data_IF_258409638647
#
_entry.id   IF_258409638647
#
_cell.length_a   1.000
_cell.length_b   1.000
_cell.length_c   1.000
_cell.angle_alpha   90.00
_cell.angle_beta   90.00
_cell.angle_gamma   90.00
#
_symmetry.space_group_name_H-M   'P 1'
#
loop_
_entity.id
_entity.type
_entity.pdbx_description
1 polymer ?
#
# COMPACT_ATOMS: atom_id res chain seq x y z
N UNK A 1 -16.38 11.09 12.69
CA UNK A 1 -15.61 11.34 11.53
C UNK A 1 -14.34 10.48 11.88
N UNK A 2 -13.27 9.58 11.38
CA UNK A 2 -11.84 9.20 11.94
C UNK A 2 -11.01 10.12 11.55
N UNK A 3 -10.46 9.70 12.23
CA UNK A 3 -9.08 10.74 12.32
C UNK A 3 -8.35 10.50 11.56
N UNK A 4 -7.42 11.70 10.66
CA UNK A 4 -6.43 11.26 9.68
C UNK A 4 -5.41 10.80 9.95
N UNK A 5 -4.27 10.10 9.42
CA UNK A 5 -2.79 9.61 9.43
C UNK A 5 -2.44 11.36 9.53
N UNK A 6 -1.30 11.15 10.75
CA UNK A 6 -0.48 12.39 10.81
C UNK A 6 1.19 12.11 10.70
N UNK A 7 1.96 12.20 9.61
CA UNK A 7 2.78 12.18 8.79
C UNK A 7 4.10 13.31 10.31
N UNK A 8 5.76 13.21 10.20
CA UNK A 8 5.93 13.62 11.73
C UNK A 8 6.22 14.96 11.03
N UNK A 9 6.21 15.27 10.00
CA UNK A 9 6.36 16.83 8.79
C UNK A 9 5.01 17.69 8.69
N UNK A 10 4.13 17.09 9.53
CA UNK A 10 2.66 17.63 10.08
C UNK A 10 1.56 17.52 8.66
N UNK A 11 2.23 16.68 7.40
CA UNK A 11 0.93 16.82 6.87
C UNK A 11 0.43 15.65 7.05
N UNK A 12 -1.15 15.12 6.76
CA UNK A 12 -1.88 14.53 6.93
C UNK A 12 -2.60 14.23 5.88
N UNK A 13 -3.15 12.50 5.73
CA UNK A 13 -3.77 11.96 4.78
C UNK A 13 -4.82 11.57 5.33
N UNK A 14 -5.93 12.06 4.77
CA UNK A 14 -7.19 11.76 4.94
C UNK A 14 -7.77 10.30 4.08
N UNK A 15 -7.07 10.01 3.66
CA UNK A 15 -7.58 8.55 2.78
C UNK A 15 -5.94 7.65 2.36
N UNK A 16 -6.97 6.80 1.82
CA UNK A 16 -5.62 5.84 1.33
C UNK A 16 -4.40 6.40 0.07
N UNK A 17 -5.53 7.24 -1.06
CA UNK A 17 -4.91 7.68 -2.08
C UNK A 17 -3.53 8.83 -1.08
N UNK A 18 -4.04 9.54 -0.21
CA UNK A 18 -3.49 10.58 0.20
C UNK A 18 -1.90 10.02 1.18
N UNK A 19 -2.52 8.87 2.09
CA UNK A 19 -1.46 7.85 2.49
C UNK A 19 -0.15 7.68 1.38
N UNK A 20 -0.66 6.62 0.16
CA UNK A 20 0.16 6.72 -0.62
C UNK A 20 1.16 7.87 -1.62
N UNK A 21 0.38 8.62 -1.24
CA UNK A 21 0.95 9.89 -2.06
C UNK A 21 2.11 10.32 -0.81
N UNK A 22 1.84 10.31 0.38
CA UNK A 22 2.75 11.01 1.16
C UNK A 22 4.10 9.68 1.27
N UNK A 23 3.72 8.23 1.13
CA UNK A 23 4.53 7.59 0.99
C UNK A 23 6.01 7.62 0.18
N UNK A 24 5.14 7.77 -1.37
CA UNK A 24 6.21 8.45 -2.09
C UNK A 24 7.20 9.74 -1.84
N UNK A 25 6.44 10.82 -1.51
CA UNK A 25 7.05 11.92 -1.25
C UNK A 25 8.01 11.79 -0.14
N UNK A 26 8.29 10.87 1.13
CA UNK A 26 9.03 10.56 2.22
C UNK A 26 8.92 9.29 2.24
N UNK A 27 9.59 8.27 1.73
CA UNK A 27 9.57 7.04 1.58
C UNK A 27 10.14 6.63 3.20
N UNK A 28 11.37 7.06 3.83
CA UNK A 28 12.65 6.94 4.49
C UNK A 28 10.86 7.12 5.90
N UNK A 29 9.94 8.12 5.84
CA UNK A 29 8.98 8.01 7.01
C UNK A 29 8.04 6.95 6.90
N UNK A 30 7.80 6.56 5.18
CA UNK A 30 6.69 5.91 4.86
C UNK A 30 6.96 4.46 5.64
N UNK A 31 8.67 3.64 5.79
CA UNK A 31 8.62 2.89 5.54
C UNK A 31 8.87 2.60 7.32
N UNK A 32 9.58 3.64 8.59
CA UNK A 32 8.77 3.52 9.69
C UNK A 32 7.63 3.52 10.35
N UNK A 33 6.64 4.22 9.57
CA UNK A 33 5.26 3.76 10.15
C UNK A 33 4.63 2.55 9.65
N UNK A 34 4.83 1.73 8.50
CA UNK A 34 4.79 0.54 7.72
C UNK A 34 5.39 -0.19 9.01
N UNK A 35 6.42 -0.64 9.04
CA UNK A 35 7.45 -1.52 10.19
C UNK A 35 7.21 -1.34 11.62
N UNK A 36 6.38 -0.25 11.85
CA UNK A 36 5.65 -0.28 13.61
C UNK A 36 4.03 -0.98 13.33
N UNK A 37 3.74 -1.21 12.21
CA UNK A 37 2.47 -1.36 12.16
C UNK A 37 1.00 -0.35 12.26
N UNK A 38 1.51 1.17 12.17
CA UNK A 38 1.40 2.32 12.30
C UNK A 38 -0.02 2.30 11.17
N UNK A 39 0.24 2.09 9.71
CA UNK A 39 -0.45 1.78 8.94
C UNK A 39 -1.51 0.71 8.84
N UNK A 40 -1.44 -0.90 8.61
CA UNK A 40 -2.92 -1.29 9.72
C UNK A 40 -3.44 -0.81 10.26
N UNK A 41 -2.91 -0.37 11.52
CA UNK A 41 -3.32 0.05 12.69
C UNK A 41 -5.08 1.40 12.33
N UNK A 42 -4.41 2.37 11.34
CA UNK A 42 -4.91 3.17 10.81
C UNK A 42 -6.04 2.81 10.17
N UNK A 43 -5.84 1.31 8.75
CA UNK A 43 -6.21 1.29 7.89
C UNK A 43 -7.35 0.70 8.40
N UNK A 44 -7.39 -0.18 9.92
CA UNK A 44 -8.23 -0.50 9.78
C UNK A 44 -9.42 0.24 10.53
N UNK A 45 -8.85 1.26 11.66
CA UNK A 45 -9.38 2.29 11.78
C UNK A 45 -10.37 3.10 11.24
N UNK A 46 -10.42 3.45 9.62
CA UNK A 46 -10.72 3.92 9.19
C UNK A 46 -11.75 3.23 8.57
N UNK A 47 -11.97 1.76 8.57
CA UNK A 47 -12.53 1.33 8.13
C UNK A 47 -12.25 -0.18 6.82
N UNK A 48 -10.97 0.11 6.39
CA UNK A 48 -10.13 -0.67 5.32
C UNK A 48 -9.77 -1.78 5.83
N UNK A 49 -10.53 -2.50 6.21
CA UNK A 49 -10.02 -3.93 6.98
C UNK A 49 -9.29 -5.10 5.91
N UNK A 50 -9.66 -4.65 4.90
CA UNK A 50 -8.74 -5.99 3.42
C UNK A 50 -7.32 -5.21 3.41
N UNK A 51 -7.62 -3.84 3.71
CA UNK A 51 -6.36 -3.18 3.32
C UNK A 51 -5.55 -3.18 4.84
N UNK A 52 -5.92 -3.55 5.80
CA UNK A 52 -5.14 -3.40 6.91
C UNK A 52 -4.31 -4.91 6.91
N UNK A 53 -5.42 -6.04 6.54
CA UNK A 53 -4.42 -7.72 6.68
C UNK A 53 -3.80 -7.43 5.46
N UNK A 54 -4.11 -7.01 4.49
CA UNK A 54 -3.26 -6.89 3.52
C UNK A 54 -1.43 -6.40 3.91
N UNK A 55 -1.82 -5.18 4.25
CA UNK A 55 -0.66 -4.52 4.66
C UNK A 55 -0.01 -5.20 6.30
N UNK A 56 -0.40 -5.71 6.72
CA UNK A 56 -0.17 -6.55 7.84
C UNK A 56 1.09 -7.82 7.22
N UNK A 57 0.07 -8.81 6.19
CA UNK A 57 0.78 -9.38 5.41
C UNK A 57 2.30 -9.08 4.78
N UNK A 58 2.15 -7.64 3.80
CA UNK A 58 3.25 -7.21 3.28
C UNK A 58 4.85 -7.37 4.21
N UNK A 59 4.23 -6.63 5.98
CA UNK A 59 5.01 -6.58 6.93
C UNK A 59 5.55 -7.53 7.33
N UNK A 60 5.15 -8.46 7.17
CA UNK A 60 5.70 -9.46 7.29
C UNK A 60 6.73 -10.68 6.91
N UNK A 61 6.26 -10.03 5.38
CA UNK A 61 7.18 -10.89 4.04
C UNK A 61 8.66 -10.69 4.51
N UNK A 62 9.51 -11.64 4.06
CA UNK A 62 10.32 -11.79 3.94
C UNK A 62 11.53 -11.10 2.92
N UNK A 63 11.09 -9.41 2.67
CA UNK A 63 11.75 -8.61 1.94
C UNK A 63 12.11 -7.37 2.53
N UNK A 64 13.05 -6.87 1.94
CA UNK A 64 13.90 -5.55 2.91
C UNK A 64 12.84 -4.36 2.98
N UNK A 65 13.16 -3.75 3.62
CA UNK A 65 12.06 -2.97 4.47
C UNK A 65 11.24 -2.03 2.87
N UNK A 66 12.15 -1.46 1.91
CA UNK A 66 11.41 -0.43 0.81
C UNK A 66 11.14 -1.36 -0.38
N UNK A 67 11.02 -2.59 -0.39
CA UNK A 67 10.19 -3.56 -1.51
C UNK A 67 9.22 -3.57 -0.96
N UNK A 68 8.92 -4.12 0.93
CA UNK A 68 7.68 -3.72 1.65
C UNK A 68 6.69 -3.02 1.11
N UNK A 69 7.41 -1.38 1.48
CA UNK A 69 6.88 -0.37 1.21
C UNK A 69 6.31 0.21 -0.21
N UNK A 70 6.83 -0.16 -1.04
CA UNK A 70 6.60 -0.28 -2.86
C UNK A 70 5.41 -1.34 -3.13
N UNK A 71 5.77 -2.78 -2.19
CA UNK A 71 4.61 -3.48 -2.32
C UNK A 71 2.90 -2.78 -1.69
N UNK A 72 3.33 -1.92 -0.77
CA UNK A 72 2.39 -1.27 -0.01
C UNK A 72 1.42 -0.63 -0.83
N UNK A 73 2.09 0.07 -1.49
CA UNK A 73 2.23 1.33 -2.19
C UNK A 73 1.47 0.98 -3.65
N UNK A 74 2.03 0.13 -4.04
CA UNK A 74 1.26 -0.60 -5.15
C UNK A 74 0.21 -1.35 -5.37
N UNK A 75 -0.28 -2.34 -3.73
CA UNK A 75 -1.37 -2.55 -3.93
C UNK A 75 -2.49 -1.87 -3.04
N UNK A 76 -2.25 -0.68 -2.48
CA UNK A 76 -2.91 0.38 -2.29
C UNK A 76 -3.64 0.86 -3.72
N UNK A 77 -2.56 1.34 -4.43
CA UNK A 77 -3.07 2.28 -5.85
C UNK A 77 -4.03 1.52 -6.87
N UNK A 78 -4.07 -0.06 -6.48
CA UNK A 78 -4.67 -1.10 -7.46
C UNK A 78 -6.15 -0.84 -6.85
N UNK A 79 -6.12 -0.69 -5.31
CA UNK A 79 -7.24 -1.15 -4.48
C UNK A 79 -8.17 -0.08 -4.86
N UNK A 80 -7.46 1.27 -4.61
CA UNK A 80 -8.22 2.26 -5.03
C UNK A 80 -8.47 2.52 -6.54
N UNK A 81 -7.79 1.99 -7.49
CA UNK A 81 -8.62 1.98 -9.02
C UNK A 81 -9.37 0.98 -9.43
N UNK A 82 -9.65 -0.01 -8.30
CA UNK A 82 -10.26 -1.24 -8.33
C UNK A 82 -12.03 -0.99 -7.06
N UNK A 83 -12.30 0.18 -7.02
CA UNK A 83 -13.10 0.31 -5.78
C UNK A 83 -14.36 0.88 -7.44
N UNK A 84 -15.26 0.18 -7.52
CA UNK A 84 -16.64 0.84 -8.36
C UNK A 84 -17.75 1.44 -7.41
N UNK A 85 -17.87 3.01 -7.77
CA UNK A 85 -18.97 3.71 -6.97
C UNK A 85 -20.00 2.30 -7.01
N UNK A 86 -19.80 1.97 -5.92
CA UNK A 86 -21.46 1.25 -5.34
C UNK A 86 -22.00 0.03 -5.80
N UNK A 87 -22.86 -1.04 -5.07
CA UNK A 87 -23.84 -1.66 -5.06
C UNK A 87 -23.25 -3.47 -5.31
N UNK A 88 -24.10 -4.07 -3.99
CA UNK A 88 -24.14 -5.19 -4.37
C UNK A 88 -22.79 -6.58 -4.35
N UNK A 89 -23.01 -7.33 -2.64
CA UNK A 89 -22.75 -8.67 -2.32
C UNK A 89 -22.48 -10.02 -4.07
N UNK A 90 -21.64 -10.55 -3.20
CA UNK A 90 -21.49 -12.07 -3.42
C UNK A 90 -20.90 -12.09 -4.75
N UNK A 91 -19.65 -12.60 -4.35
CA UNK A 91 -18.70 -14.12 -4.92
C UNK A 91 -17.36 -13.78 -4.30
N UNK A 92 -16.43 -14.70 -3.86
CA UNK A 92 -15.27 -15.18 -3.65
C UNK A 92 -13.98 -15.03 -5.03
N UNK A 93 -13.50 -14.45 -5.03
CA UNK A 93 -12.38 -14.54 -6.21
C UNK A 93 -10.92 -15.29 -5.88
N UNK A 94 -10.79 -16.30 -6.04
CA UNK A 94 -9.47 -16.95 -6.01
C UNK A 94 -9.02 -16.30 -7.19
N UNK A 95 -7.68 -15.86 -7.26
CA UNK A 95 -7.25 -15.69 -8.99
C UNK A 95 -5.78 -15.62 -8.66
N UNK A 96 -4.79 -17.01 -8.79
CA UNK A 96 -3.82 -16.86 -8.86
C UNK A 96 -2.80 -16.37 -10.24
N UNK A 97 -3.46 -14.81 -10.91
CA UNK A 97 -2.60 -14.48 -11.46
C UNK A 97 -1.87 -13.15 -11.30
N UNK A 98 -1.68 -12.89 -9.71
CA UNK A 98 -0.91 -11.92 -9.03
C UNK A 98 0.69 -11.88 -9.95
N UNK A 99 1.08 -12.99 -9.22
CA UNK A 99 2.71 -12.81 -9.44
C UNK A 99 3.63 -12.51 -10.48
N UNK A 100 2.71 -12.83 -11.82
CA UNK A 100 2.98 -12.99 -13.40
C UNK A 100 3.69 -11.02 -13.65
N UNK A 101 2.36 -10.30 -12.92
CA UNK A 101 2.08 -8.99 -13.85
C UNK A 101 3.22 -7.93 -12.98
N UNK A 102 3.28 -8.58 -11.67
CA UNK A 102 4.40 -7.68 -10.93
C UNK A 102 5.76 -7.22 -11.21
N UNK A 103 6.31 -9.18 -11.47
CA UNK A 103 7.98 -8.84 -12.17
C UNK A 103 7.69 -8.72 -13.10
N UNK A 104 7.02 -8.31 -13.92
CA UNK A 104 7.12 -7.31 -15.35
C UNK A 104 7.38 -6.31 -15.01
N UNK A 105 6.77 -5.39 -14.26
CA UNK A 105 6.72 -4.04 -13.56
C UNK A 105 8.35 -3.66 -13.11
N UNK A 106 8.72 -4.76 -12.39
CA UNK A 106 10.16 -4.58 -11.73
C UNK A 106 11.43 -4.86 -12.32
N UNK A 107 11.08 -5.99 -13.40
CA UNK A 107 12.11 -5.61 -14.48
C UNK A 107 12.04 -4.81 -15.09
N UNK A 108 11.17 -3.90 -15.67
CA UNK A 108 11.25 -2.46 -16.17
C UNK A 108 11.86 -1.15 -14.93
N UNK A 109 11.71 -1.72 -13.93
CA UNK A 109 12.39 -0.66 -12.95
C UNK A 109 13.76 -0.66 -12.67
N UNK A 110 14.38 -1.45 -12.33
CA UNK A 110 15.46 -2.25 -12.70
C UNK A 110 16.58 -1.89 -13.63
N UNK A 111 16.23 -2.16 -15.47
CA UNK A 111 16.50 -2.25 -16.01
C UNK A 111 16.84 -0.09 -16.32
N UNK A 112 15.94 0.12 -16.30
CA UNK A 112 16.16 1.88 -16.35
C UNK A 112 17.01 2.70 -15.33
N UNK A 113 17.60 1.73 -14.13
CA UNK A 113 18.96 2.08 -13.38
C UNK A 113 20.11 1.95 -13.84
N UNK A 114 20.22 0.94 -14.70
CA UNK A 114 21.05 0.52 -15.49
C UNK A 114 22.03 1.34 -16.76
N UNK A 115 21.33 1.99 -17.16
CA UNK A 115 21.73 2.99 -18.50
C UNK A 115 21.96 4.37 -18.21
N UNK A 116 23.10 4.55 -16.74
CA UNK A 116 23.91 6.00 -17.02
C UNK A 116 25.08 5.65 -16.89
#
# INVERSE_FOLDING_TARGET
MAEPFRFADGQLAYSVEDLVKLCKRSPGEGINYLMRADFENWLAYIGKTDLAQMTQTIRQEQLSESEKLEQFVAKCKLAVKSEPKSINSNQPVKSNNFMNNLSKFFQKLIAQKLTK
#
